data_IF_777839297895
#
_entry.id   IF_777839297895
#
_cell.length_a   1.000
_cell.length_b   1.000
_cell.length_c   1.000
_cell.angle_alpha   90.00
_cell.angle_beta   90.00
_cell.angle_gamma   90.00
#
_symmetry.space_group_name_H-M   'P 1'
#
loop_
_entity.id
_entity.type
_entity.pdbx_description
1 polymer ?
#
# COMPACT_ATOMS: atom_id res chain seq x y z
N UNK A 1 -0.45 21.68 -3.90
CA UNK A 1 -1.71 21.09 -4.10
C UNK A 1 -2.05 19.73 -3.83
N UNK A 2 -0.70 18.90 -4.34
CA UNK A 2 -1.32 17.63 -4.27
C UNK A 2 -1.06 16.91 -2.93
N UNK A 3 -0.43 17.22 -1.86
CA UNK A 3 0.19 16.90 -1.03
C UNK A 3 -1.39 17.17 0.04
N UNK A 4 -1.73 18.35 -0.18
CA UNK A 4 -2.49 18.64 1.18
C UNK A 4 -4.30 17.97 0.64
N UNK A 5 -4.71 17.70 -0.66
CA UNK A 5 -5.41 16.81 -1.27
C UNK A 5 -4.80 15.44 -0.67
N UNK A 6 -4.08 15.00 -0.96
CA UNK A 6 -3.82 13.42 -0.54
C UNK A 6 -3.47 12.99 1.07
N UNK A 7 -3.59 14.08 2.06
CA UNK A 7 -3.98 14.37 3.43
C UNK A 7 -5.48 14.66 4.09
N UNK A 8 -5.95 15.46 3.04
CA UNK A 8 -7.53 15.47 3.10
C UNK A 8 -7.81 14.14 3.07
N UNK A 9 -7.51 13.31 1.28
CA UNK A 9 -8.05 12.05 1.56
C UNK A 9 -7.88 10.61 2.46
N UNK A 10 -6.84 10.65 2.85
CA UNK A 10 -6.35 10.00 4.03
C UNK A 10 -7.15 10.64 5.48
N UNK A 11 -7.30 11.63 5.32
CA UNK A 11 -8.26 11.69 6.80
C UNK A 11 -9.84 11.30 6.24
N UNK A 12 -10.06 11.79 5.66
CA UNK A 12 -11.25 10.94 5.20
C UNK A 12 -11.82 9.11 5.34
N UNK A 13 -10.53 8.50 4.88
CA UNK A 13 -10.87 7.05 4.88
C UNK A 13 -10.98 6.82 6.63
N UNK A 14 -9.54 7.52 7.22
CA UNK A 14 -9.32 7.52 8.47
C UNK A 14 -10.53 7.34 9.20
N UNK A 15 -11.33 8.43 9.31
CA UNK A 15 -13.16 8.49 9.53
C UNK A 15 -13.65 7.80 9.30
N UNK A 16 -13.89 6.82 8.16
CA UNK A 16 -14.53 5.91 7.87
C UNK A 16 -14.05 3.93 8.38
N UNK A 17 -13.05 4.47 9.78
CA UNK A 17 -12.43 3.14 9.53
C UNK A 17 -13.83 2.05 10.29
N UNK A 18 -13.49 0.95 9.36
CA UNK A 18 -14.56 -0.45 10.57
C UNK A 18 -13.33 -0.96 10.71
N UNK A 19 -14.18 -1.86 12.25
CA UNK A 19 -13.22 -3.20 12.79
C UNK A 19 -12.09 -2.77 13.48
N UNK A 20 -10.97 -3.47 13.95
CA UNK A 20 -10.39 -3.50 14.56
C UNK A 20 -8.81 -2.61 13.74
N UNK A 21 -8.35 -2.38 14.12
CA UNK A 21 -6.42 -1.75 13.80
C UNK A 21 -5.85 -3.25 14.01
N UNK A 22 -5.02 -3.09 12.95
CA UNK A 22 -3.92 -4.31 13.02
C UNK A 22 -2.46 -3.40 12.82
N UNK A 23 -1.99 -3.26 14.02
CA UNK A 23 -0.47 -2.69 14.02
C UNK A 23 0.70 -3.63 13.86
N UNK A 24 1.70 -3.05 12.74
CA UNK A 24 2.80 -4.71 13.10
C UNK A 24 4.01 -3.60 12.87
N UNK A 25 4.78 -3.99 13.47
CA UNK A 25 5.99 -3.11 13.81
C UNK A 25 7.32 -4.22 14.12
N UNK A 26 8.35 -3.29 13.88
CA UNK A 26 9.62 -3.56 14.12
C UNK A 26 10.36 -2.88 14.85
N UNK A 27 11.64 -2.88 15.18
CA UNK A 27 12.61 -1.83 15.39
C UNK A 27 12.76 -0.87 14.47
N UNK A 28 13.00 -0.51 13.19
CA UNK A 28 12.91 -0.12 11.71
C UNK A 28 11.56 0.71 11.76
N UNK A 29 10.42 0.16 11.73
CA UNK A 29 8.93 0.93 11.18
C UNK A 29 8.21 0.11 11.88
N UNK A 30 6.75 0.98 11.54
CA UNK A 30 5.65 0.52 12.04
C UNK A 30 4.54 0.56 11.22
N UNK A 31 3.52 -0.50 10.94
CA UNK A 31 2.72 -0.28 9.54
C UNK A 31 1.43 -0.53 10.14
N UNK A 32 0.60 0.51 9.91
CA UNK A 32 -0.73 0.15 10.18
C UNK A 32 -2.26 -0.13 9.24
N UNK A 33 -2.51 -1.27 9.55
CA UNK A 33 -3.91 -1.56 8.49
C UNK A 33 -4.97 -1.73 8.80
N UNK A 34 -5.73 -1.19 8.46
CA UNK A 34 -7.49 -1.43 9.18
C UNK A 34 -8.57 -1.27 7.67
N UNK A 35 -9.62 -1.72 7.49
CA UNK A 35 -10.60 -1.26 6.73
C UNK A 35 -11.31 -0.19 7.26
N UNK A 36 -11.27 0.10 5.96
CA UNK A 36 -12.25 1.49 5.75
C UNK A 36 -13.67 1.26 4.60
N UNK A 37 -14.69 1.66 4.97
CA UNK A 37 -15.87 1.98 4.58
C UNK A 37 -15.76 3.05 3.61
N UNK A 38 -16.03 3.57 1.73
CA UNK A 38 -15.80 4.14 1.24
C UNK A 38 -17.41 4.07 0.00
N UNK A 39 -17.56 4.94 -0.39
CA UNK A 39 -18.44 5.16 -1.63
C UNK A 39 -18.35 4.11 -2.46
N UNK A 40 -17.45 3.71 -2.79
CA UNK A 40 -16.79 2.46 -3.97
C UNK A 40 -16.83 1.54 -3.67
N UNK A 41 -17.23 0.80 -2.19
CA UNK A 41 -17.50 0.05 -1.30
C UNK A 41 -16.08 -0.35 -0.14
N UNK A 42 -15.70 -1.05 0.32
CA UNK A 42 -14.64 -1.19 1.26
C UNK A 42 -13.29 -1.54 0.51
N UNK A 43 -12.60 -0.85 1.61
CA UNK A 43 -11.15 -0.44 0.91
C UNK A 43 -9.99 -0.97 2.39
N UNK A 44 -8.88 -1.87 2.15
CA UNK A 44 -8.02 -2.32 3.29
C UNK A 44 -7.07 -0.94 2.73
N UNK A 45 -6.90 -0.19 4.15
CA UNK A 45 -6.22 1.13 4.57
C UNK A 45 -4.41 0.52 4.89
N UNK A 46 -3.29 0.77 4.39
CA UNK A 46 -2.20 0.42 4.69
C UNK A 46 -1.79 1.89 4.94
N UNK A 47 -0.94 1.62 6.35
CA UNK A 47 -0.64 3.49 6.49
C UNK A 47 1.07 3.25 6.67
N UNK A 48 2.12 3.79 6.64
CA UNK A 48 3.39 3.74 7.45
C UNK A 48 3.38 5.30 8.36
N UNK A 49 3.36 5.17 9.40
CA UNK A 49 3.24 6.64 10.20
C UNK A 49 4.30 7.32 9.96
N UNK A 50 5.31 6.55 9.84
CA UNK A 50 7.03 7.45 10.10
C UNK A 50 7.18 8.05 9.11
N UNK A 51 6.91 7.28 7.87
CA UNK A 51 7.71 8.26 6.29
C UNK A 51 5.67 8.48 5.62
N UNK A 52 5.02 8.40 6.54
CA UNK A 52 3.77 9.56 6.01
C UNK A 52 2.63 8.62 4.66
N UNK A 53 3.75 7.46 4.01
CA UNK A 53 2.64 6.76 3.26
C UNK A 53 1.58 6.03 3.36
N UNK A 54 1.01 5.70 2.31
CA UNK A 54 -0.22 5.37 2.64
C UNK A 54 -0.76 4.74 1.42
N UNK A 55 -1.49 3.62 1.31
CA UNK A 55 -2.27 3.26 0.42
C UNK A 55 -3.84 2.33 0.68
N UNK A 56 -4.78 2.84 0.05
CA UNK A 56 -6.37 2.00 0.09
C UNK A 56 -6.20 1.10 -1.10
N UNK A 57 -6.53 0.02 -0.88
CA UNK A 57 -6.23 -0.91 -1.76
C UNK A 57 -7.80 -1.46 -2.11
N UNK A 58 -8.60 -1.81 -3.10
CA UNK A 58 -9.90 -2.48 -3.17
C UNK A 58 -9.86 -3.59 -3.18
N UNK A 59 -10.75 -4.78 -3.03
CA UNK A 59 -10.45 -6.26 -2.84
C UNK A 59 -9.59 -7.00 -4.28
N UNK A 60 -9.55 -6.30 -5.25
CA UNK A 60 -9.53 -6.90 -6.50
C UNK A 60 -8.06 -6.27 -6.42
N UNK A 61 -7.36 -5.38 -5.90
CA UNK A 61 -6.42 -4.95 -6.03
C UNK A 61 -5.41 -5.98 -5.05
N UNK A 62 -6.52 -5.95 -4.02
CA UNK A 62 -5.57 -6.81 -3.11
C UNK A 62 -5.32 -8.58 -3.33
N UNK A 63 -6.27 -9.07 -4.08
CA UNK A 63 -6.56 -10.21 -4.68
C UNK A 63 -5.01 -10.29 -5.79
N UNK A 64 -5.19 -9.56 -6.76
CA UNK A 64 -4.39 -9.40 -7.97
C UNK A 64 -2.95 -9.76 -7.08
N UNK A 65 -2.25 -9.09 -5.85
CA UNK A 65 -1.34 -9.05 -4.88
C UNK A 65 -0.85 -10.82 -4.29
N UNK A 66 -1.84 -11.49 -4.35
CA UNK A 66 -2.00 -12.62 -3.69
C UNK A 66 -1.53 -13.75 -4.76
N UNK A 67 -1.47 -13.66 -6.39
CA UNK A 67 -1.32 -13.84 -7.75
C UNK A 67 0.44 -13.94 -8.05
N UNK A 68 0.95 -12.89 -6.94
CA UNK A 68 2.23 -12.75 -7.06
C UNK A 68 3.17 -13.80 -6.42
N UNK A 69 4.20 -13.99 -7.08
CA UNK A 69 5.22 -14.89 -6.33
C UNK A 69 5.91 -14.49 -5.83
N UNK A 70 7.42 -15.38 -5.06
CA UNK A 70 7.99 -14.66 -3.77
C UNK A 70 9.17 -13.68 -4.43
N UNK A 71 9.33 -14.44 -5.99
CA UNK A 71 10.61 -13.47 -6.62
C UNK A 71 10.22 -12.26 -6.53
N UNK A 72 8.77 -12.49 -7.36
CA UNK A 72 8.04 -10.56 -7.62
C UNK A 72 8.14 -9.75 -6.53
N UNK A 73 7.69 -10.13 -4.96
CA UNK A 73 8.03 -9.42 -3.94
C UNK A 73 9.09 -9.16 -3.36
N UNK A 74 10.31 -9.95 -3.19
CA UNK A 74 11.88 -10.07 -3.82
C UNK A 74 12.10 -8.66 -4.49
N UNK A 75 11.99 -8.81 -5.20
CA UNK A 75 12.14 -7.70 -6.15
C UNK A 75 11.85 -6.29 -6.01
N UNK A 76 10.50 -6.40 -5.46
CA UNK A 76 10.26 -4.93 -5.06
C UNK A 76 10.72 -4.12 -3.77
N UNK A 77 10.80 -5.11 -2.87
CA UNK A 77 11.93 -5.30 -1.70
C UNK A 77 12.87 -4.86 -1.78
N UNK A 78 13.84 -5.55 -3.00
CA UNK A 78 14.83 -4.99 -2.87
C UNK A 78 15.17 -3.71 -3.94
N UNK A 79 14.21 -3.32 -4.19
CA UNK A 79 14.37 -2.43 -5.56
C UNK A 79 13.30 -1.31 -5.03
N UNK A 80 12.86 -0.64 -4.35
CA UNK A 80 11.32 -0.28 -3.59
C UNK A 80 10.96 1.07 -4.34
N UNK A 81 11.95 1.13 -5.42
CA UNK A 81 11.63 2.40 -6.40
C UNK A 81 11.79 2.61 -7.71
N UNK A 82 12.52 1.38 -7.71
CA UNK A 82 13.26 1.00 -9.33
C UNK A 82 11.88 0.11 -10.10
N UNK A 83 12.51 0.31 -11.88
CA UNK A 83 11.94 -1.12 -12.63
C UNK A 83 12.01 -2.21 -11.97
N UNK A 84 10.96 -3.26 -11.92
CA UNK A 84 10.30 -4.43 -11.66
C UNK A 84 11.35 -5.26 -12.30
N UNK A 85 11.06 -4.62 -14.23
CA UNK A 85 11.26 -5.17 -15.12
C UNK A 85 12.55 -4.46 -15.59
N UNK A 86 13.89 -5.44 -16.23
CA UNK A 86 14.63 -5.11 -16.91
C UNK A 86 14.33 -4.41 -18.33
N UNK A 87 14.97 -3.15 -18.59
CA UNK A 87 14.73 -3.04 -19.72
C UNK A 87 15.81 -4.58 -20.77
N UNK A 88 15.47 -5.57 -20.88
CA UNK A 88 15.95 -6.27 -22.28
C UNK A 88 16.84 -5.67 -23.46
N UNK A 89 17.38 -4.92 -22.90
CA UNK A 89 18.56 -4.91 -24.42
C UNK A 89 18.59 -6.01 -25.30
N UNK A 90 17.79 -6.19 -26.04
CA UNK A 90 17.74 -7.19 -27.04
C UNK A 90 19.33 -7.37 -27.63
N UNK A 91 19.62 -8.61 -26.86
CA UNK A 91 21.42 -9.05 -26.97
C UNK A 91 21.81 -9.19 -28.59
N UNK A 92 22.14 -8.35 -29.70
CA UNK A 92 22.34 -8.45 -30.63
C UNK A 92 23.63 -9.83 -30.85
#
# INVERSE_FOLDING_TARGET
MAAARAAAELRALREHRSGEEIVLGNEFAEIRVCRVETRNGSRLLIEAPKSGQWVALCPLELESLTWQNAATFSAMIGTPFGPLLGHDEEAT
#
